data_IF_836393420911
#
_entry.id   IF_836393420911
#
_cell.length_a   1.000
_cell.length_b   1.000
_cell.length_c   1.000
_cell.angle_alpha   90.00
_cell.angle_beta   90.00
_cell.angle_gamma   90.00
#
_symmetry.space_group_name_H-M   'P 1'
#
loop_
_entity.id
_entity.type
_entity.pdbx_description
1 polymer ?
#
# COMPACT_ATOMS: atom_id res chain seq x y z
N UNK A 1 -2.50 20.92 16.01
CA UNK A 1 -1.39 21.47 16.35
C UNK A 1 -0.30 21.22 15.08
N UNK A 2 0.33 22.56 14.50
CA UNK A 2 1.02 22.94 13.24
C UNK A 2 2.54 21.88 13.29
N UNK A 3 2.38 21.23 12.18
CA UNK A 3 3.59 20.46 11.45
C UNK A 3 5.01 21.44 11.61
N UNK A 4 6.24 21.16 12.06
CA UNK A 4 7.43 21.64 11.94
C UNK A 4 7.41 21.77 10.44
N UNK A 5 7.45 23.36 10.21
CA UNK A 5 7.64 23.80 8.37
C UNK A 5 8.58 23.11 7.68
N UNK A 6 9.87 22.82 8.29
CA UNK A 6 10.61 22.33 7.51
C UNK A 6 10.50 21.00 7.09
N UNK A 7 9.63 20.09 7.78
CA UNK A 7 8.75 18.68 7.76
C UNK A 7 8.02 18.84 6.33
N UNK A 8 6.82 19.95 7.01
CA UNK A 8 5.78 19.93 6.01
C UNK A 8 6.19 20.16 4.32
N UNK A 9 7.59 21.28 4.65
CA UNK A 9 7.70 21.63 2.56
C UNK A 9 8.64 20.34 2.16
N UNK A 10 9.11 19.42 3.01
CA UNK A 10 9.95 18.44 2.57
C UNK A 10 8.57 17.81 1.81
N UNK A 11 7.54 17.21 2.63
CA UNK A 11 5.86 16.59 2.10
C UNK A 11 5.22 17.34 0.99
N UNK A 12 5.27 18.53 0.92
CA UNK A 12 4.68 19.49 -0.35
C UNK A 12 5.84 19.13 -1.43
N UNK A 13 6.57 19.18 -1.69
CA UNK A 13 7.84 18.73 -2.46
C UNK A 13 8.04 17.75 -3.20
N UNK A 14 7.76 16.22 -2.32
CA UNK A 14 7.35 15.11 -2.60
C UNK A 14 6.27 14.54 -3.13
N UNK A 15 5.19 15.26 -2.77
CA UNK A 15 3.64 15.07 -3.43
C UNK A 15 3.99 16.07 -4.99
N UNK A 16 4.39 16.84 -4.77
CA UNK A 16 4.40 17.80 -5.86
C UNK A 16 5.40 17.28 -7.28
N UNK A 17 6.57 16.74 -6.71
CA UNK A 17 7.39 15.94 -7.71
C UNK A 17 6.56 14.66 -8.29
N UNK A 18 6.04 14.06 -7.15
CA UNK A 18 5.01 12.77 -7.93
C UNK A 18 3.39 13.41 -8.71
N UNK A 19 2.92 14.29 -8.21
CA UNK A 19 1.93 14.53 -9.13
C UNK A 19 2.66 14.95 -10.45
N UNK A 20 3.53 15.43 -10.55
CA UNK A 20 4.31 16.15 -11.91
C UNK A 20 4.46 14.80 -12.75
N UNK A 21 4.81 13.50 -12.34
CA UNK A 21 4.60 12.27 -12.66
C UNK A 21 3.55 11.94 -13.38
N UNK A 22 2.57 12.27 -12.41
CA UNK A 22 0.92 11.94 -12.38
C UNK A 22 0.24 12.81 -13.39
N UNK A 23 0.66 13.64 -14.10
CA UNK A 23 0.11 14.43 -14.66
C UNK A 23 -1.12 14.91 -13.82
N UNK A 24 -0.68 15.60 -12.54
CA UNK A 24 -2.14 15.73 -11.62
C UNK A 24 -3.29 14.58 -11.64
N UNK A 25 -2.95 13.71 -12.02
CA UNK A 25 -4.09 12.40 -11.73
C UNK A 25 -3.84 12.10 -10.06
N UNK A 26 -4.92 11.31 -10.18
CA UNK A 26 -5.13 10.36 -8.69
C UNK A 26 -3.92 9.01 -8.75
N UNK A 27 -3.09 9.56 -8.09
CA UNK A 27 -2.14 8.37 -7.92
C UNK A 27 -2.19 7.24 -6.28
N UNK A 28 -1.99 6.18 -6.66
CA UNK A 28 -1.68 5.09 -5.29
C UNK A 28 -0.14 5.08 -5.20
N UNK A 29 -0.19 5.27 -3.83
CA UNK A 29 1.03 5.32 -3.24
C UNK A 29 1.53 4.01 -1.70
N UNK A 30 2.23 3.57 -1.21
CA UNK A 30 2.25 2.68 -0.31
C UNK A 30 2.77 3.86 1.20
N UNK A 31 2.52 3.89 1.84
CA UNK A 31 3.03 4.68 3.18
C UNK A 31 4.30 3.90 3.56
N UNK A 32 5.23 3.28 3.42
CA UNK A 32 6.18 3.10 3.24
C UNK A 32 7.27 4.16 1.93
N UNK A 33 6.53 3.49 1.14
CA UNK A 33 7.42 4.32 -0.18
C UNK A 33 7.47 5.67 0.43
N UNK A 34 6.33 6.54 0.62
CA UNK A 34 6.65 8.01 1.19
C UNK A 34 7.48 7.91 2.10
N UNK A 35 7.62 6.91 3.51
CA UNK A 35 8.65 6.99 4.45
C UNK A 35 10.19 6.92 3.80
N UNK A 36 10.08 5.77 3.00
CA UNK A 36 11.34 5.78 2.27
C UNK A 36 12.31 7.10 1.47
N UNK A 37 11.17 7.79 0.69
CA UNK A 37 11.36 8.94 0.08
C UNK A 37 11.60 10.32 1.06
N UNK A 38 11.04 10.38 2.03
CA UNK A 38 10.86 11.29 3.16
C UNK A 38 11.63 11.03 3.85
N UNK A 39 12.22 9.70 4.34
CA UNK A 39 12.70 9.57 5.81
C UNK A 39 12.40 9.48 6.89
N UNK A 40 11.01 9.88 6.45
CA UNK A 40 9.78 10.35 8.31
C UNK A 40 9.47 8.73 8.90
N UNK A 41 9.21 8.80 9.65
CA UNK A 41 8.48 7.97 10.95
C UNK A 41 7.52 7.72 10.55
N UNK A 42 6.46 6.51 10.55
CA UNK A 42 4.78 6.50 10.42
C UNK A 42 3.83 7.03 10.75
N UNK A 43 4.59 7.70 12.44
CA UNK A 43 3.54 8.91 13.12
C UNK A 43 4.14 10.13 12.71
N UNK A 44 5.13 10.36 12.01
CA UNK A 44 5.32 11.98 11.16
C UNK A 44 4.69 11.32 10.31
N UNK A 45 4.79 10.96 9.31
CA UNK A 45 4.31 10.70 8.34
C UNK A 45 2.29 10.89 8.21
N UNK A 46 1.74 10.22 8.85
CA UNK A 46 0.06 10.02 9.25
C UNK A 46 0.02 11.58 9.67
N UNK A 47 0.21 12.21 10.39
CA UNK A 47 0.21 13.89 10.87
C UNK A 47 0.89 14.66 9.69
N UNK A 48 1.67 14.52 9.24
CA UNK A 48 2.00 15.24 7.76
C UNK A 48 0.88 15.10 6.85
N UNK A 49 0.36 14.32 6.55
CA UNK A 49 -0.90 13.84 5.60
C UNK A 49 -2.11 14.54 6.23
N UNK A 50 -2.12 14.32 7.30
CA UNK A 50 -3.44 15.21 8.14
C UNK A 50 -3.09 16.88 7.63
N UNK A 51 -2.15 17.00 8.49
CA UNK A 51 -1.72 18.19 7.68
C UNK A 51 -2.07 18.89 6.50
N UNK A 52 -1.29 18.00 5.99
CA UNK A 52 -1.50 18.68 4.33
C UNK A 52 -2.79 18.48 3.76
N UNK A 53 -3.92 17.86 4.36
CA UNK A 53 -5.54 17.08 3.71
C UNK A 53 -5.80 18.52 4.21
N UNK A 54 -6.24 19.25 5.89
CA UNK A 54 -6.16 20.23 5.94
C UNK A 54 -5.97 21.26 5.56
N UNK A 55 -4.65 21.71 5.14
CA UNK A 55 -4.30 22.43 4.38
C UNK A 55 -4.74 22.58 2.71
N UNK A 56 -5.81 21.57 2.39
CA UNK A 56 -6.29 21.42 0.89
C UNK A 56 -4.81 21.26 0.00
N UNK A 57 -3.86 20.77 0.40
CA UNK A 57 -2.97 20.44 -0.57
C UNK A 57 -2.98 19.16 -1.12
N UNK A 58 -3.82 18.23 -0.03
CA UNK A 58 -3.72 17.10 -0.92
C UNK A 58 -5.25 16.61 -0.36
N UNK A 59 -5.86 15.61 -1.52
CA UNK A 59 -7.08 15.08 -0.81
C UNK A 59 -6.48 13.25 -0.63
N UNK A 60 -7.15 12.74 0.45
CA UNK A 60 -6.54 11.34 0.74
C UNK A 60 -7.64 10.49 0.49
N UNK A 61 -7.74 9.33 0.20
CA UNK A 61 -8.57 8.07 -0.48
C UNK A 61 -8.04 6.82 0.56
N UNK A 62 -8.62 6.28 1.09
CA UNK A 62 -8.44 4.44 1.55
C UNK A 62 -8.09 3.72 0.02
N UNK A 63 -6.50 3.76 0.00
CA UNK A 63 -5.90 2.46 -1.03
C UNK A 63 -7.00 0.99 -1.07
N UNK A 64 -6.07 0.50 -1.87
CA UNK A 64 -6.15 -1.20 -2.06
C UNK A 64 -6.19 -1.96 -0.94
N UNK A 65 -5.53 -1.90 0.16
CA UNK A 65 -6.10 -1.92 1.01
C UNK A 65 -5.33 -0.72 2.48
N UNK A 66 -4.85 -1.06 4.31
CA UNK A 66 -4.56 -0.40 4.60
C UNK A 66 -2.89 0.46 4.62
N UNK A 67 -2.10 -0.44 3.84
CA UNK A 67 -0.95 -0.18 3.49
C UNK A 67 -0.79 1.13 2.55
N UNK A 68 -1.67 1.11 1.42
CA UNK A 68 -1.44 2.02 0.32
C UNK A 68 -2.88 3.06 0.85
N UNK A 69 -2.55 4.31 0.09
CA UNK A 69 -3.13 5.48 -0.05
C UNK A 69 -3.64 5.81 -1.22
N UNK A 70 -4.98 6.39 -1.71
CA UNK A 70 -4.91 7.54 -3.11
C UNK A 70 -4.37 8.87 -3.22
N UNK A 71 -3.93 8.91 -3.45
CA UNK A 71 -3.82 10.58 -3.24
C UNK A 71 -3.49 11.75 -4.28
N UNK A 72 -4.64 12.91 -4.44
CA UNK A 72 -4.99 14.31 -5.48
C UNK A 72 -4.18 14.86 -4.72
N UNK A 73 -3.44 15.66 -5.67
CA UNK A 73 -2.65 16.89 -5.46
C UNK A 73 -3.20 18.08 -5.61
N UNK A 74 -3.98 18.64 -4.80
CA UNK A 74 -4.73 19.83 -5.37
C UNK A 74 -4.45 21.41 -5.92
N UNK A 75 -3.08 21.51 -5.34
CA UNK A 75 -1.96 22.62 -5.69
C UNK A 75 -1.63 22.64 -7.10
N UNK A 76 -1.77 22.13 -7.81
CA UNK A 76 -1.30 21.60 -9.33
C UNK A 76 -2.54 22.25 -10.49
N UNK A 77 -2.75 23.44 -10.55
CA UNK A 77 -4.06 24.07 -11.32
C UNK A 77 -4.86 22.99 -11.71
N UNK A 78 -6.27 23.30 -11.86
CA UNK A 78 -7.48 22.59 -12.00
C UNK A 78 -7.07 22.95 -13.64
N UNK A 79 -7.44 21.82 -14.65
CA UNK A 79 -8.32 21.17 -15.43
C UNK A 79 -8.65 20.08 -15.42
N UNK A 80 -9.62 19.97 -14.58
CA UNK A 80 -11.09 18.98 -15.08
C UNK A 80 -11.73 19.72 -13.87
N UNK A 81 -12.86 20.20 -14.33
CA UNK A 81 -13.97 20.28 -14.21
C UNK A 81 -14.42 19.10 -13.27
N UNK A 82 -14.62 19.02 -12.49
CA UNK A 82 -15.94 17.93 -12.00
C UNK A 82 -17.01 19.41 -11.29
N UNK A 83 -17.97 19.84 -11.32
CA UNK A 83 -18.73 20.74 -11.18
C UNK A 83 -19.72 19.60 -10.20
N UNK A 84 -20.37 19.97 -9.50
CA UNK A 84 -21.38 19.28 -8.49
C UNK A 84 -22.38 19.30 -9.34
N UNK A 85 -22.55 18.02 -9.04
CA UNK A 85 -24.21 17.58 -10.02
C UNK A 85 -25.46 18.61 -8.49
N UNK A 86 -25.61 19.63 -9.02
CA UNK A 86 -27.42 19.42 -8.48
C UNK A 86 -28.34 19.94 -9.52
N UNK A 87 -29.02 20.21 -10.00
CA UNK A 87 -30.23 20.62 -10.72
C UNK A 87 -30.37 20.51 -12.40
N UNK A 88 -30.78 20.01 -12.80
CA UNK A 88 -31.85 20.53 -14.22
C UNK A 88 -31.64 20.13 -15.37
N UNK A 89 -32.46 18.79 -15.44
CA UNK A 89 -33.20 18.37 -16.98
C UNK A 89 -32.82 19.28 -18.27
N UNK A 90 -32.50 18.54 -18.84
CA UNK A 90 -32.89 18.73 -20.20
C UNK A 90 -32.00 17.83 -21.48
N UNK A 91 -32.43 17.31 -22.32
CA UNK A 91 -32.19 15.97 -23.34
C UNK A 91 -31.16 16.79 -24.26
N UNK A 92 -30.18 15.69 -24.68
CA UNK A 92 -30.32 14.68 -25.78
C UNK A 92 -29.03 14.17 -26.07
N UNK A 93 -28.93 13.01 -26.47
CA UNK A 93 -27.90 12.09 -27.65
C UNK A 93 -26.63 12.73 -27.95
N UNK A 94 -25.67 11.88 -27.85
CA UNK A 94 -25.16 11.03 -28.78
C UNK A 94 -24.14 10.37 -28.26
N UNK A 95 -23.63 9.08 -28.60
CA UNK A 95 -22.96 7.85 -28.12
C UNK A 95 -21.60 7.72 -28.72
N UNK A 96 -20.85 6.98 -27.78
CA UNK A 96 -19.62 5.94 -27.84
C UNK A 96 -19.34 5.41 -27.09
N UNK A 97 -19.40 4.17 -27.03
CA UNK A 97 -19.29 3.46 -26.60
C UNK A 97 -17.51 2.97 -25.40
N UNK A 98 -17.44 2.62 -24.49
CA UNK A 98 -16.10 2.33 -23.75
C UNK A 98 -15.93 0.87 -24.56
N UNK A 99 -14.27 0.88 -25.32
CA UNK A 99 -13.73 -0.03 -25.98
C UNK A 99 -13.16 -0.62 -24.85
N UNK A 100 -13.39 -1.80 -25.39
CA UNK A 100 -13.49 -3.39 -24.76
C UNK A 100 -12.34 -3.57 -24.75
N UNK A 101 -10.73 -2.67 -25.14
CA UNK A 101 -9.74 -3.16 -25.17
C UNK A 101 -8.88 -2.96 -23.71
N UNK A 102 -9.40 -1.83 -22.76
CA UNK A 102 -8.91 -1.64 -21.81
C UNK A 102 -9.28 -2.21 -20.05
N UNK A 103 -9.91 -3.16 -20.95
CA UNK A 103 -10.76 -4.44 -19.76
C UNK A 103 -9.44 -5.42 -19.48
N UNK A 104 -9.04 -5.56 -21.01
CA UNK A 104 -8.76 -6.90 -21.10
C UNK A 104 -6.74 -6.83 -20.76
N UNK A 105 -6.37 -5.66 -20.72
CA UNK A 105 -4.94 -5.28 -20.05
C UNK A 105 -5.13 -5.86 -18.28
N UNK A 106 -6.32 -4.50 -17.96
CA UNK A 106 -6.34 -4.75 -16.65
C UNK A 106 -6.91 -6.40 -15.73
N UNK A 107 -6.88 -6.95 -16.47
CA UNK A 107 -7.40 -8.33 -16.17
C UNK A 107 -6.53 -9.51 -16.16
N UNK A 108 -5.73 -9.00 -17.32
CA UNK A 108 -4.08 -10.31 -17.52
C UNK A 108 -3.24 -10.21 -16.30
N UNK A 109 -3.07 -8.29 -16.47
CA UNK A 109 -2.04 -7.95 -14.76
C UNK A 109 -2.77 -8.78 -13.61
N UNK A 110 -3.93 -8.70 -13.41
CA UNK A 110 -4.84 -9.15 -12.46
C UNK A 110 -4.80 -10.35 -12.05
N UNK A 111 -4.40 -11.47 -13.59
CA UNK A 111 -4.40 -13.22 -13.27
C UNK A 111 -2.88 -12.91 -12.98
N UNK A 112 -1.94 -12.41 -13.46
CA UNK A 112 -0.57 -12.94 -13.27
C UNK A 112 -0.75 -12.15 -11.24
N UNK A 113 -0.82 -11.57 -11.16
CA UNK A 113 -0.64 -10.85 -9.57
C UNK A 113 -1.51 -12.28 -8.94
N UNK A 114 -2.30 -12.37 -9.41
CA UNK A 114 -3.51 -13.54 -8.49
C UNK A 114 -2.50 -15.03 -8.31
N UNK A 115 -1.77 -15.51 -9.39
CA UNK A 115 -0.65 -16.60 -9.81
C UNK A 115 0.44 -16.34 -8.60
N UNK A 116 0.91 -15.24 -8.73
CA UNK A 116 2.34 -14.73 -7.53
C UNK A 116 1.55 -14.72 -6.07
N UNK A 117 0.23 -14.57 -5.87
CA UNK A 117 -0.15 -14.49 -4.62
C UNK A 117 -0.37 -16.03 -4.10
N UNK A 118 -0.42 -16.97 -5.32
CA UNK A 118 -1.17 -18.05 -5.36
C UNK A 118 0.44 -19.11 -4.66
N UNK A 119 1.12 -18.84 -5.38
CA UNK A 119 2.57 -19.54 -5.17
C UNK A 119 3.17 -18.73 -4.02
N UNK A 120 3.11 -18.13 -4.20
CA UNK A 120 3.33 -17.24 -2.49
C UNK A 120 2.72 -18.03 -1.26
N UNK A 121 1.59 -18.25 -0.87
CA UNK A 121 0.79 -18.95 -0.46
C UNK A 121 1.30 -20.30 -0.10
N UNK A 122 1.79 -21.28 -1.06
CA UNK A 122 2.04 -22.59 -1.02
C UNK A 122 3.19 -22.58 -0.89
N UNK A 123 4.27 -21.37 -0.83
CA UNK A 123 5.71 -21.70 -0.36
C UNK A 123 5.62 -20.94 1.03
N UNK A 124 4.81 -20.56 1.52
CA UNK A 124 4.55 -20.28 2.94
C UNK A 124 4.20 -21.41 3.63
N UNK A 125 3.32 -21.84 2.62
CA UNK A 125 2.56 -23.05 3.41
C UNK A 125 3.25 -24.49 3.74
N UNK A 126 4.32 -24.29 2.70
CA UNK A 126 5.58 -25.42 2.55
C UNK A 126 6.43 -25.31 3.70
N UNK A 127 6.90 -24.08 4.15
CA UNK A 127 7.69 -23.04 5.03
C UNK A 127 7.00 -23.86 6.26
N UNK A 128 6.03 -23.70 6.30
CA UNK A 128 5.30 -24.03 8.16
C UNK A 128 5.02 -25.00 8.07
N UNK A 129 4.92 -26.06 7.26
CA UNK A 129 5.20 -27.38 7.50
C UNK A 129 6.42 -27.73 8.46
N UNK A 130 7.45 -27.21 7.51
CA UNK A 130 9.22 -27.65 7.33
C UNK A 130 9.29 -27.08 8.75
N UNK A 131 9.37 -26.26 9.58
CA UNK A 131 9.32 -25.25 10.88
C UNK A 131 8.43 -26.12 11.76
N UNK A 132 7.52 -26.81 11.50
CA UNK A 132 6.68 -27.64 12.50
C UNK A 132 7.75 -29.34 12.40
N UNK A 133 7.69 -29.65 11.29
CA UNK A 133 8.74 -30.92 10.84
C UNK A 133 9.84 -30.66 11.87
N UNK A 134 10.91 -29.32 12.08
CA UNK A 134 12.31 -29.06 12.58
C UNK A 134 11.97 -28.93 14.10
N UNK A 135 10.63 -28.40 14.72
CA UNK A 135 9.87 -28.19 16.00
C UNK A 135 9.84 -29.82 16.55
N UNK A 136 9.45 -30.84 15.63
CA UNK A 136 9.15 -32.49 16.31
C UNK A 136 10.19 -32.87 16.55
N UNK A 137 11.39 -32.56 15.47
CA UNK A 137 12.27 -33.13 15.49
C UNK A 137 13.58 -32.61 16.49
N UNK A 138 13.27 -31.41 16.60
CA UNK A 138 14.23 -31.17 18.00
C UNK A 138 13.76 -31.39 19.53
N UNK A 139 12.33 -30.81 19.67
CA UNK A 139 11.77 -31.92 20.46
C UNK A 139 11.83 -33.77 20.98
N UNK A 140 12.59 -34.39 19.69
CA UNK A 140 12.98 -35.43 20.13
C UNK A 140 14.36 -35.59 20.60
N UNK A 141 15.01 -34.74 19.88
CA UNK A 141 16.34 -34.55 20.12
C UNK A 141 16.56 -33.98 21.90
N UNK A 142 15.75 -33.18 22.49
CA UNK A 142 15.63 -32.74 23.48
C UNK A 142 15.41 -34.13 24.35
N UNK A 143 14.85 -34.99 24.18
CA UNK A 143 14.27 -35.97 25.12
C UNK A 143 15.20 -36.62 25.55
N UNK A 144 16.06 -37.27 23.88
CA UNK A 144 17.33 -38.30 23.74
C UNK A 144 18.39 -37.41 24.53
N UNK A 145 18.76 -35.98 24.32
CA UNK A 145 19.40 -35.63 25.14
C UNK A 145 19.77 -35.92 26.61
N UNK A 146 18.20 -35.25 27.39
CA UNK A 146 17.88 -35.52 28.55
C UNK A 146 18.02 -37.10 29.11
N UNK A 147 17.35 -38.07 28.46
CA UNK A 147 17.85 -38.99 28.64
C UNK A 147 19.51 -39.85 29.03
N UNK A 148 20.37 -39.42 28.48
CA UNK A 148 21.66 -39.61 27.88
C UNK A 148 22.35 -38.11 29.39
N UNK A 149 21.43 -37.39 29.65
CA UNK A 149 22.59 -36.60 31.08
C UNK A 149 22.05 -37.41 32.47
N UNK A 150 20.64 -38.00 32.32
CA UNK A 150 19.98 -38.68 33.28
C UNK A 150 20.94 -40.19 33.97
N UNK A 151 21.84 -40.37 32.24
CA UNK A 151 22.66 -41.48 32.43
C UNK A 151 24.18 -41.12 33.02
N UNK A 152 24.33 -40.35 32.85
CA UNK A 152 25.83 -39.63 33.22
C UNK A 152 25.77 -39.13 34.43
N UNK A 153 24.32 -38.50 34.81
CA UNK A 153 24.02 -38.56 36.76
C UNK A 153 24.52 -39.70 37.54
N UNK A 154 23.67 -40.30 37.24
CA UNK A 154 23.25 -41.79 37.86
C UNK A 154 24.50 -42.49 38.24
N UNK A 155 26.07 -42.11 37.59
CA UNK A 155 27.02 -42.91 37.53
C UNK A 155 28.01 -42.06 38.20
#
# INVERSE_FOLDING_TARGET
MRLKEKTHRKFVEFFEKISSMYQGKDFELAYSDIQRETGAASVTLKRAIQALAEDGVIEVQPGRNSRYARFRYLLAAPDIEETPLDASAAETQDSETPSAEESARFGEVFESMTEDVRELTQLVDHLKRRVRNQEMAIALLQDRLAEIEDKLRKH
#
